data_IF_518770906255
#
_entry.id   IF_518770906255
#
_cell.length_a   1.000
_cell.length_b   1.000
_cell.length_c   1.000
_cell.angle_alpha   90.00
_cell.angle_beta   90.00
_cell.angle_gamma   90.00
#
_symmetry.space_group_name_H-M   'P 1'
#
loop_
_entity.id
_entity.type
_entity.pdbx_description
1 polymer ?
#
# COMPACT_ATOMS: atom_id res chain seq x y z
N UNK A 1 -3.41 -12.72 38.54
CA UNK A 1 -2.22 -12.73 38.13
C UNK A 1 -1.51 -12.59 36.96
N UNK A 2 -1.29 -10.96 36.21
CA UNK A 2 -1.52 -10.14 35.22
C UNK A 2 -0.09 -10.44 34.66
N UNK A 3 -0.20 -11.13 33.85
CA UNK A 3 1.51 -11.08 33.10
C UNK A 3 1.72 -9.65 32.38
N UNK A 4 2.81 -9.04 33.24
CA UNK A 4 3.69 -7.93 32.58
C UNK A 4 4.71 -8.24 31.69
N UNK A 5 4.22 -7.18 30.34
CA UNK A 5 5.20 -7.43 29.22
C UNK A 5 5.98 -5.89 28.93
N UNK A 6 6.98 -6.46 29.24
CA UNK A 6 8.55 -5.27 29.20
C UNK A 6 8.39 -4.67 27.88
N UNK A 7 7.51 -3.89 27.66
CA UNK A 7 7.77 -2.86 26.86
C UNK A 7 7.10 -1.71 27.22
N UNK A 8 7.67 -0.66 27.85
CA UNK A 8 7.28 0.55 28.11
C UNK A 8 7.15 1.13 29.48
N UNK A 9 7.99 1.02 30.02
CA UNK A 9 8.51 2.03 31.00
C UNK A 9 9.47 3.29 30.40
N UNK A 10 8.36 4.35 29.79
CA UNK A 10 8.93 5.61 29.83
C UNK A 10 7.35 6.81 30.10
N UNK A 11 8.04 7.33 30.85
CA UNK A 11 7.34 8.31 30.75
C UNK A 11 7.44 9.69 29.57
N UNK A 12 6.74 10.64 29.12
CA UNK A 12 6.83 11.49 28.31
C UNK A 12 7.92 12.46 28.93
N UNK A 13 8.71 12.01 28.93
CA UNK A 13 10.10 12.96 29.78
C UNK A 13 10.55 13.47 28.31
N UNK A 14 11.09 14.93 28.01
CA UNK A 14 11.25 14.93 27.13
C UNK A 14 12.89 14.57 26.72
N UNK A 15 13.25 13.87 25.80
CA UNK A 15 14.51 12.98 25.27
C UNK A 15 15.80 14.37 25.87
N UNK A 16 16.42 14.69 27.15
CA UNK A 16 17.36 15.14 26.87
C UNK A 16 18.26 15.54 25.78
N UNK A 17 18.71 16.65 25.09
CA UNK A 17 19.37 16.79 23.86
C UNK A 17 20.86 16.01 23.85
N UNK A 18 21.21 15.89 25.26
CA UNK A 18 22.37 14.96 25.62
C UNK A 18 22.48 13.50 25.77
N UNK A 19 21.18 13.18 25.15
CA UNK A 19 21.36 11.38 25.04
C UNK A 19 21.62 11.02 23.99
N UNK A 20 22.06 9.94 23.90
CA UNK A 20 22.69 9.07 22.95
C UNK A 20 21.23 7.96 22.42
N UNK A 21 21.10 7.99 20.87
CA UNK A 21 20.37 6.87 20.06
C UNK A 21 21.10 6.13 19.64
N UNK A 22 20.66 4.78 20.24
CA UNK A 22 21.51 3.31 20.02
C UNK A 22 20.93 2.69 19.21
N UNK A 23 21.53 2.46 17.92
CA UNK A 23 21.00 0.90 17.12
C UNK A 23 20.91 -0.18 17.89
N UNK A 24 19.90 -0.99 17.47
CA UNK A 24 19.77 -2.26 18.35
C UNK A 24 20.79 -3.22 17.46
N UNK A 25 20.77 -3.00 16.36
CA UNK A 25 21.50 -4.51 15.09
C UNK A 25 22.72 -4.36 15.61
N UNK A 26 23.42 -2.63 15.14
CA UNK A 26 24.83 -2.66 15.23
C UNK A 26 25.96 -2.05 16.20
N UNK A 27 24.57 -1.33 17.58
CA UNK A 27 25.35 -0.67 18.60
C UNK A 27 25.96 0.65 18.24
N UNK A 28 25.82 1.26 17.45
CA UNK A 28 26.62 2.63 16.86
C UNK A 28 25.84 3.65 17.63
N UNK A 29 26.33 4.46 18.14
CA UNK A 29 25.19 5.66 19.04
C UNK A 29 25.59 6.70 18.49
N UNK A 30 25.03 7.45 18.42
CA UNK A 30 24.33 8.71 17.39
C UNK A 30 24.14 9.84 18.68
N UNK A 31 24.67 11.48 17.84
CA UNK A 31 23.92 12.10 19.50
C UNK A 31 22.66 11.93 19.13
N UNK A 32 21.09 13.11 19.95
CA UNK A 32 20.18 12.90 19.43
C UNK A 32 19.43 14.13 18.85
N UNK A 33 20.57 15.15 18.96
CA UNK A 33 21.04 16.37 18.15
C UNK A 33 21.28 15.98 16.04
N UNK A 34 21.88 14.81 16.30
CA UNK A 34 22.02 14.69 14.56
C UNK A 34 20.78 13.70 14.04
N UNK A 35 20.39 13.15 14.98
CA UNK A 35 18.95 12.29 14.91
C UNK A 35 18.21 13.95 14.76
N UNK A 36 17.61 14.67 15.07
CA UNK A 36 16.56 15.67 14.82
C UNK A 36 17.03 16.58 13.73
N UNK A 37 18.42 17.28 13.25
CA UNK A 37 18.45 17.42 12.27
C UNK A 37 18.54 16.30 11.10
N UNK A 38 18.68 15.68 11.29
CA UNK A 38 18.95 14.52 10.04
C UNK A 38 16.54 14.46 10.07
N UNK A 39 16.13 14.27 11.10
CA UNK A 39 14.77 14.04 10.82
C UNK A 39 13.90 15.72 10.16
N UNK A 40 14.87 17.34 10.78
CA UNK A 40 14.71 18.52 9.80
C UNK A 40 14.76 18.54 8.90
N UNK A 41 16.02 18.20 8.32
CA UNK A 41 16.57 18.25 6.64
C UNK A 41 15.52 17.42 5.91
N UNK A 42 15.09 15.93 6.46
CA UNK A 42 14.07 15.20 5.68
C UNK A 42 12.64 15.70 5.64
N UNK A 43 12.39 16.45 6.80
CA UNK A 43 10.54 17.18 6.50
C UNK A 43 10.83 17.91 6.25
N UNK A 44 12.09 19.23 5.84
CA UNK A 44 11.85 20.59 4.84
C UNK A 44 11.96 19.95 3.22
N UNK A 45 12.79 18.58 2.92
CA UNK A 45 12.77 18.01 1.49
C UNK A 45 11.07 17.54 1.29
N UNK A 46 10.38 16.80 2.53
CA UNK A 46 9.31 16.23 2.23
C UNK A 46 8.35 17.34 1.59
N UNK A 47 8.67 18.40 2.74
CA UNK A 47 7.93 19.58 2.34
C UNK A 47 7.78 20.47 1.14
N UNK A 48 8.79 20.18 0.35
CA UNK A 48 9.75 21.05 -0.70
C UNK A 48 8.95 20.57 -1.90
N UNK A 49 9.12 18.91 -1.84
CA UNK A 49 8.69 17.66 -2.88
C UNK A 49 7.41 18.05 -3.65
N UNK A 50 7.45 18.32 -4.65
CA UNK A 50 6.14 18.23 -5.96
C UNK A 50 5.33 17.31 -5.30
N UNK A 51 3.95 17.67 -5.21
CA UNK A 51 2.81 16.73 -4.61
C UNK A 51 2.04 16.38 -6.26
N UNK A 52 1.17 15.24 -5.83
CA UNK A 52 0.79 14.99 -7.22
C UNK A 52 1.24 14.09 -8.08
N UNK A 53 3.12 13.37 -8.30
CA UNK A 53 3.96 13.17 -9.14
C UNK A 53 4.15 11.67 -8.83
N UNK A 54 4.03 10.69 -9.17
CA UNK A 54 4.77 9.23 -8.40
C UNK A 54 6.36 9.49 -8.49
N UNK A 55 6.98 10.16 -9.65
CA UNK A 55 8.15 10.44 -9.43
C UNK A 55 9.05 11.25 -8.58
N UNK A 56 8.42 12.26 -8.06
CA UNK A 56 8.67 12.89 -7.27
C UNK A 56 8.47 11.55 -5.75
N UNK A 57 7.84 11.11 -5.25
CA UNK A 57 7.83 9.85 -4.34
C UNK A 57 9.09 9.00 -4.43
N UNK A 58 9.33 8.37 -5.83
CA UNK A 58 10.29 7.55 -6.20
C UNK A 58 11.83 8.42 -5.56
N UNK A 59 11.91 9.46 -6.30
CA UNK A 59 12.80 10.51 -5.90
C UNK A 59 13.72 10.16 -3.93
N UNK A 60 12.10 10.66 -3.68
CA UNK A 60 12.21 11.04 -1.91
C UNK A 60 12.63 9.65 -1.70
N UNK A 61 12.47 8.21 -1.83
CA UNK A 61 12.42 6.78 -1.41
C UNK A 61 14.15 6.91 -1.44
N UNK A 62 14.51 6.81 -2.95
CA UNK A 62 16.00 6.67 -3.13
C UNK A 62 16.74 7.91 -2.53
N UNK A 63 16.45 8.72 -2.43
CA UNK A 63 17.48 9.98 -1.25
C UNK A 63 17.67 9.19 -0.39
N UNK A 64 16.61 9.01 0.61
CA UNK A 64 16.52 8.14 2.02
C UNK A 64 16.45 6.91 2.30
N UNK A 65 16.10 6.22 1.36
CA UNK A 65 16.24 4.79 1.81
C UNK A 65 17.53 4.27 2.91
N UNK A 66 18.66 5.14 2.19
CA UNK A 66 19.87 4.41 3.14
C UNK A 66 19.98 4.95 4.36
N UNK A 67 19.26 6.38 4.53
CA UNK A 67 19.65 7.22 6.02
C UNK A 67 18.55 6.29 6.84
N UNK A 68 16.99 6.34 6.35
CA UNK A 68 16.04 6.07 7.67
C UNK A 68 15.93 4.47 7.36
N UNK A 69 14.83 3.92 8.36
CA UNK A 69 14.42 2.56 8.64
C UNK A 69 13.63 1.97 7.30
N UNK A 70 13.35 1.18 6.65
CA UNK A 70 12.42 1.15 5.53
C UNK A 70 11.03 1.48 5.68
N UNK A 71 10.83 0.99 7.03
CA UNK A 71 9.11 1.71 7.69
C UNK A 71 9.36 2.80 8.49
N UNK A 72 10.13 3.86 8.91
CA UNK A 72 10.19 4.94 8.91
C UNK A 72 9.11 6.04 8.11
N UNK A 73 8.45 6.60 9.83
CA UNK A 73 6.80 7.08 8.90
C UNK A 73 7.18 7.86 7.95
N UNK A 74 8.40 8.66 7.84
CA UNK A 74 8.48 9.69 6.26
C UNK A 74 8.39 8.93 4.82
N UNK A 75 9.31 7.50 5.06
CA UNK A 75 8.92 6.67 3.71
C UNK A 75 7.17 6.14 3.79
N UNK A 76 7.21 5.75 4.89
CA UNK A 76 5.47 5.25 5.05
C UNK A 76 4.45 6.05 4.51
N UNK A 77 4.70 7.54 4.63
CA UNK A 77 3.66 8.13 4.36
C UNK A 77 3.63 8.47 2.64
N UNK A 78 4.81 8.61 2.11
CA UNK A 78 5.72 8.72 1.08
C UNK A 78 4.95 7.50 -0.29
N UNK A 79 5.67 6.45 0.63
CA UNK A 79 4.30 5.19 0.00
C UNK A 79 3.28 5.11 0.14
N UNK A 80 2.47 5.34 0.86
CA UNK A 80 1.04 5.37 1.15
C UNK A 80 0.56 6.54 -0.18
N UNK A 81 1.18 7.47 -0.32
CA UNK A 81 1.14 8.61 -1.38
C UNK A 81 1.56 7.67 -3.02
N UNK A 82 2.69 7.10 -2.51
CA UNK A 82 2.67 6.85 -4.39
C UNK A 82 2.10 5.42 -5.00
N UNK A 83 1.13 5.02 -3.39
CA UNK A 83 0.33 3.67 -3.91
C UNK A 83 -0.44 3.93 -4.71
N UNK A 84 -1.15 5.16 -4.83
CA UNK A 84 -2.56 6.37 -4.88
C UNK A 84 -2.10 6.74 -6.32
N UNK A 85 -1.00 7.29 -6.10
CA UNK A 85 -0.69 7.98 -7.86
C UNK A 85 -0.37 7.29 -9.00
N UNK A 86 -0.23 5.80 -8.95
CA UNK A 86 0.36 5.32 -10.15
C UNK A 86 -0.91 5.01 -10.81
N UNK A 87 -1.14 5.76 -11.81
CA UNK A 87 -2.21 5.34 -13.15
C UNK A 87 -3.14 6.80 -12.95
N UNK A 88 -2.88 7.43 -12.10
CA UNK A 88 -3.84 8.70 -11.95
C UNK A 88 -2.83 10.04 -12.64
N UNK A 89 -1.94 9.76 -13.44
CA UNK A 89 -0.97 10.84 -13.97
C UNK A 89 -1.24 10.67 -15.92
N UNK A 90 -2.00 9.58 -16.06
CA UNK A 90 -2.34 9.37 -17.26
C UNK A 90 -3.82 8.86 -17.48
N UNK A 91 -4.15 9.33 -18.36
CA UNK A 91 -5.50 9.47 -19.01
C UNK A 91 -6.13 8.03 -19.32
N UNK A 92 -5.47 6.71 -19.56
CA UNK A 92 -5.23 5.52 -19.72
C UNK A 92 -5.26 4.80 -18.51
N UNK A 93 -4.92 5.14 -16.94
CA UNK A 93 -5.14 5.37 -16.06
C UNK A 93 -4.29 3.70 -15.74
N UNK A 94 -4.07 2.47 -15.12
CA UNK A 94 -3.75 1.97 -15.03
C UNK A 94 -3.04 0.77 -16.29
N UNK A 95 -3.77 0.90 -17.46
CA UNK A 95 -3.45 0.52 -18.84
C UNK A 95 -1.95 1.02 -19.30
N UNK A 96 -1.76 2.54 -19.19
CA UNK A 96 -0.85 3.41 -19.63
C UNK A 96 0.58 2.70 -18.67
N UNK A 97 0.35 2.38 -17.65
CA UNK A 97 1.52 2.28 -16.62
C UNK A 97 2.17 1.15 -17.18
N UNK A 98 3.52 1.24 -17.63
CA UNK A 98 4.34 0.05 -17.72
C UNK A 98 4.44 -0.99 -17.13
N UNK A 99 4.81 -2.02 -17.35
CA UNK A 99 4.49 -3.51 -16.16
C UNK A 99 5.71 -3.58 -15.19
N UNK A 100 6.58 -2.65 -15.47
CA UNK A 100 7.60 -2.61 -14.35
C UNK A 100 7.33 -2.33 -12.74
N UNK A 101 6.16 -0.77 -13.33
CA UNK A 101 5.97 0.03 -12.69
C UNK A 101 4.52 -0.65 -11.79
N UNK A 102 3.83 -1.05 -12.78
CA UNK A 102 2.62 -2.17 -12.06
C UNK A 102 3.20 -2.94 -11.27
N UNK A 103 4.02 -3.75 -11.13
CA UNK A 103 4.79 -4.99 -10.39
C UNK A 103 5.32 -4.25 -9.05
N UNK A 104 6.10 -2.65 -9.43
CA UNK A 104 6.67 -2.22 -8.17
C UNK A 104 5.29 -1.86 -7.39
N UNK A 105 4.42 -1.01 -8.11
CA UNK A 105 2.86 -0.95 -7.30
C UNK A 105 2.06 -2.47 -6.60
N UNK A 106 2.36 -3.43 -7.24
CA UNK A 106 1.71 -4.71 -6.11
C UNK A 106 2.54 -4.84 -4.69
N UNK A 107 3.88 -5.13 -5.19
CA UNK A 107 4.93 -5.20 -3.98
C UNK A 107 4.79 -4.37 -2.95
N UNK A 108 4.66 -2.93 -3.29
CA UNK A 108 4.11 -1.68 -2.50
C UNK A 108 3.32 -1.81 -1.45
N UNK A 109 1.85 -2.14 -2.23
CA UNK A 109 0.30 -2.39 -1.26
C UNK A 109 1.04 -3.41 -0.69
N UNK A 110 1.38 -4.61 -0.87
CA UNK A 110 1.37 -5.69 -0.21
C UNK A 110 2.18 -5.02 1.42
N UNK A 111 3.26 -4.61 1.19
CA UNK A 111 4.32 -4.45 1.97
C UNK A 111 3.84 -3.46 2.99
N UNK A 112 2.70 -2.36 2.36
CA UNK A 112 2.00 -1.20 3.30
C UNK A 112 0.95 -2.14 4.11
N UNK A 113 0.75 -3.33 3.19
CA UNK A 113 -0.75 -3.90 4.06
C UNK A 113 -0.11 -4.36 5.55
N UNK A 114 1.30 -5.19 4.96
CA UNK A 114 1.60 -5.63 6.16
C UNK A 114 1.98 -4.92 7.41
N UNK A 115 2.59 -3.56 7.12
CA UNK A 115 3.05 -3.05 8.08
C UNK A 115 1.70 -2.10 8.67
N UNK A 116 0.41 -1.74 8.16
CA UNK A 116 -0.62 -1.08 8.83
C UNK A 116 -1.45 -2.61 9.38
N UNK A 117 -1.27 -3.50 9.10
CA UNK A 117 -1.89 -5.05 9.50
C UNK A 117 -1.37 -5.09 11.17
N UNK A 118 0.27 -4.50 11.15
CA UNK A 118 0.98 -4.44 12.41
C UNK A 118 0.84 -3.60 13.28
N UNK A 119 0.87 -2.17 12.49
CA UNK A 119 0.76 -1.23 13.41
C UNK A 119 -0.53 -0.78 13.87
N UNK A 120 -1.52 -0.84 13.10
CA UNK A 120 -2.83 -0.11 13.17
C UNK A 120 -4.20 -0.84 12.96
N UNK A 121 -4.26 -2.37 13.26
CA UNK A 121 -4.88 -3.12 13.07
C UNK A 121 -6.50 -2.57 12.31
N UNK A 122 -6.51 -2.05 13.82
CA UNK A 122 -8.38 -1.27 13.67
C UNK A 122 -8.42 -0.25 12.59
N UNK A 123 -7.63 0.04 12.10
CA UNK A 123 -7.55 1.30 10.96
C UNK A 123 -8.13 0.96 9.85
N UNK A 124 -9.69 1.15 9.56
CA UNK A 124 -10.12 0.73 8.56
C UNK A 124 -9.99 1.11 7.00
N UNK A 125 -9.60 2.78 6.80
CA UNK A 125 -9.78 3.64 5.82
C UNK A 125 -8.40 3.21 4.80
N UNK A 126 -6.87 3.66 5.42
CA UNK A 126 -5.64 3.38 4.70
C UNK A 126 -5.77 1.75 4.48
N UNK A 127 -6.22 0.24 5.40
CA UNK A 127 -6.39 -0.67 5.26
C UNK A 127 -7.25 -0.67 3.25
N UNK A 128 -8.47 -0.61 3.77
CA UNK A 128 -9.75 -0.59 2.59
C UNK A 128 -9.03 0.40 1.35
N UNK A 129 -8.66 1.68 1.44
CA UNK A 129 -7.64 1.97 -0.26
C UNK A 129 -6.60 1.21 -0.42
N UNK A 130 -5.85 0.27 0.11
CA UNK A 130 -4.18 -0.11 -0.07
C UNK A 130 -5.19 -1.33 -1.17
N UNK A 131 -5.94 -2.02 -0.05
CA UNK A 131 -7.11 -3.02 -0.94
C UNK A 131 -7.63 -3.18 -2.28
N UNK A 132 -8.07 -1.87 -1.92
CA UNK A 132 -8.56 -0.96 -3.48
C UNK A 132 -7.75 -1.64 -4.23
N UNK A 133 -6.21 -0.35 -4.05
CA UNK A 133 -4.93 -0.05 -5.29
C UNK A 133 -4.94 -1.46 -5.51
N UNK A 134 -4.76 -2.41 -4.71
CA UNK A 134 -3.95 -3.95 -4.59
C UNK A 134 -5.33 -4.46 -5.58
N UNK A 135 -6.02 -4.59 -5.40
CA UNK A 135 -7.20 -5.25 -6.60
C UNK A 135 -7.14 -4.96 -7.90
N UNK A 136 -7.07 -3.48 -8.24
CA UNK A 136 -6.72 -2.72 -9.40
C UNK A 136 -5.36 -3.41 -10.52
N UNK A 137 -4.51 -3.41 -9.30
CA UNK A 137 -3.16 -3.95 -10.31
C UNK A 137 -3.08 -5.41 -10.59
N UNK A 138 -3.78 -6.41 -9.29
CA UNK A 138 -3.56 -7.51 -9.86
C UNK A 138 -4.94 -7.62 -10.79
N UNK A 139 -6.00 -7.17 -10.95
CA UNK A 139 -6.60 -7.25 -12.09
C UNK A 139 -6.00 -6.98 -13.46
N UNK A 140 -5.33 -5.95 -13.55
CA UNK A 140 -4.29 -5.71 -14.31
C UNK A 140 -3.45 -5.94 -14.79
N UNK A 141 -2.63 -6.88 -13.92
CA UNK A 141 -1.59 -8.03 -14.33
C UNK A 141 -2.52 -9.04 -15.02
N UNK A 142 -3.45 -9.39 -14.48
CA UNK A 142 -4.38 -10.83 -15.13
C UNK A 142 -4.93 -10.62 -16.15
N UNK A 143 -5.30 -9.21 -16.39
CA UNK A 143 -5.42 -8.94 -17.49
C UNK A 143 -4.48 -8.86 -19.27
N UNK A 144 -3.59 -8.56 -18.72
CA UNK A 144 -2.26 -8.26 -19.10
C UNK A 144 -1.77 -10.01 -20.14
N UNK A 145 -1.45 -10.27 -18.64
CA UNK A 145 -1.18 -11.82 -19.23
C UNK A 145 -1.88 -13.04 -20.26
N UNK A 146 -3.44 -12.46 -19.62
CA UNK A 146 -4.35 -13.38 -20.62
C UNK A 146 -4.39 -12.92 -21.91
N UNK A 147 -4.06 -12.09 -22.27
CA UNK A 147 -3.99 -11.20 -24.06
C UNK A 147 -2.55 -11.83 -24.35
N UNK A 148 -1.24 -11.45 -23.74
CA UNK A 148 0.05 -11.88 -24.23
C UNK A 148 0.13 -12.97 -24.51
N UNK A 149 0.19 -13.71 -23.20
CA UNK A 149 0.92 -15.12 -23.10
C UNK A 149 0.41 -16.04 -23.11
N UNK A 150 -1.11 -15.72 -23.41
CA UNK A 150 -2.21 -17.29 -23.26
C UNK A 150 -2.20 -17.71 -21.31
N UNK A 151 -2.76 -17.25 -20.74
CA UNK A 151 -2.50 -17.23 -19.77
C UNK A 151 -3.42 -18.75 -19.05
N UNK A 152 -3.29 -19.42 -18.43
CA UNK A 152 -3.75 -20.51 -18.09
C UNK A 152 -5.24 -20.01 -17.70
N UNK A 153 -6.23 -20.85 -17.57
CA UNK A 153 -7.47 -20.39 -17.59
C UNK A 153 -7.78 -20.52 -15.94
N UNK A 154 -7.38 -21.29 -15.06
CA UNK A 154 -7.23 -21.59 -13.98
C UNK A 154 -6.39 -20.59 -13.23
N UNK A 155 -5.28 -20.35 -13.87
CA UNK A 155 -4.30 -18.90 -13.19
C UNK A 155 -4.80 -17.93 -13.28
N UNK A 156 -5.77 -17.42 -14.80
CA UNK A 156 -6.51 -16.28 -15.02
C UNK A 156 -7.84 -16.44 -13.34
N UNK A 157 -8.30 -17.40 -13.50
CA UNK A 157 -9.46 -17.05 -12.39
C UNK A 157 -9.27 -17.53 -10.96
N UNK A 158 -7.64 -17.46 -10.68
CA UNK A 158 -7.39 -17.82 -9.32
C UNK A 158 -6.82 -16.33 -9.20
N UNK A 159 -6.60 -15.60 -10.04
CA UNK A 159 -5.78 -13.70 -9.95
C UNK A 159 -7.37 -13.52 -9.78
N UNK A 160 -8.29 -13.43 -10.59
CA UNK A 160 -8.82 -12.73 -10.97
C UNK A 160 -10.21 -13.38 -8.95
N UNK A 161 -10.11 -14.28 -8.51
CA UNK A 161 -10.63 -14.60 -6.87
C UNK A 161 -9.52 -13.85 -5.84
N UNK A 162 -8.68 -13.42 -6.15
CA UNK A 162 -7.57 -13.13 -5.13
C UNK A 162 -8.38 -10.89 -5.22
N UNK A 163 -8.13 -11.39 -6.46
CA UNK A 163 -9.08 -9.62 -6.93
C UNK A 163 -10.09 -9.50 -5.56
N UNK A 164 -10.87 -10.33 -6.28
CA UNK A 164 -12.29 -10.44 -5.71
C UNK A 164 -12.46 -10.32 -3.99
N UNK A 165 -11.23 -11.15 -3.19
CA UNK A 165 -11.12 -11.02 -1.67
C UNK A 165 -10.70 -9.66 -1.56
N UNK A 166 -9.89 -8.99 -2.26
CA UNK A 166 -9.16 -7.46 -1.72
C UNK A 166 -10.75 -6.72 -2.00
N UNK A 167 -11.14 -6.71 -3.12
CA UNK A 167 -12.11 -5.87 -3.58
C UNK A 167 -13.41 -5.74 -2.27
N UNK A 168 -13.67 -7.22 -2.16
CA UNK A 168 -15.02 -7.44 -0.92
C UNK A 168 -14.61 -6.93 0.14
N UNK A 169 -12.71 -6.94 0.99
CA UNK A 169 -12.69 -6.17 1.94
C UNK A 169 -12.40 -4.58 2.12
N UNK A 170 -12.15 -4.79 0.63
CA UNK A 170 -11.93 -2.85 0.56
C UNK A 170 -13.87 -2.38 0.72
N UNK A 171 -14.20 -3.07 0.15
CA UNK A 171 -15.89 -2.48 0.04
C UNK A 171 -16.57 -2.36 1.48
N UNK A 172 -16.14 -3.41 2.40
CA UNK A 172 -16.27 -3.38 3.69
C UNK A 172 -16.03 -2.84 4.62
N UNK A 173 -14.56 -2.54 5.01
CA UNK A 173 -13.90 -1.61 5.42
C UNK A 173 -14.25 -0.11 5.02
N UNK A 174 -14.31 0.47 3.41
CA UNK A 174 -14.82 1.77 3.30
C UNK A 174 -15.98 1.93 3.15
N UNK A 175 -16.99 0.93 3.88
CA UNK A 175 -18.78 0.94 3.47
C UNK A 175 -19.63 2.61 4.75
N UNK A 176 -18.80 2.70 5.23
CA UNK A 176 -19.04 3.82 6.17
C UNK A 176 -18.97 5.37 5.57
N UNK A 177 -17.61 5.13 4.56
CA UNK A 177 -16.97 6.28 4.45
C UNK A 177 -17.69 7.48 3.26
N UNK A 178 -18.08 8.72 3.89
CA UNK A 178 -19.03 9.47 3.27
C UNK A 178 -18.52 9.66 1.56
N UNK A 179 -19.62 9.71 0.61
CA UNK A 179 -18.95 9.44 -0.89
C UNK A 179 -18.53 11.40 -1.27
N UNK A 180 -18.89 11.78 -0.62
CA UNK A 180 -17.66 13.57 -0.65
C UNK A 180 -16.09 13.32 -0.77
N UNK A 181 -16.39 12.82 0.44
CA UNK A 181 -14.34 11.95 0.33
C UNK A 181 -14.14 10.68 -1.00
N UNK A 182 -12.61 11.34 -0.97
CA UNK A 182 -12.13 10.31 -2.09
C UNK A 182 -12.46 8.72 -1.72
N UNK A 183 -12.62 7.92 -0.27
CA UNK A 183 -12.95 7.08 -0.26
C UNK A 183 -14.08 6.73 -0.30
N UNK A 184 -14.89 6.95 0.27
CA UNK A 184 -16.48 7.14 0.30
C UNK A 184 -17.06 6.81 -1.79
N UNK A 185 -15.82 7.62 -2.61
CA UNK A 185 -16.04 8.04 -3.74
C UNK A 185 -15.35 6.18 -4.10
N UNK A 186 -14.50 5.60 -3.45
CA UNK A 186 -13.76 4.17 -3.51
C UNK A 186 -14.46 2.83 -3.63
N UNK A 187 -15.46 3.43 -2.42
CA UNK A 187 -16.11 2.52 -1.43
C UNK A 187 -17.46 2.07 -2.92
N UNK A 188 -17.84 3.09 -3.19
CA UNK A 188 -18.96 3.00 -4.39
C UNK A 188 -18.43 2.33 -5.71
N UNK A 189 -17.28 2.74 -6.23
CA UNK A 189 -16.62 1.94 -7.16
C UNK A 189 -16.48 0.33 -6.84
N UNK A 190 -15.84 0.19 -5.52
CA UNK A 190 -15.44 -1.29 -4.99
C UNK A 190 -16.81 -2.23 -5.11
N UNK A 191 -18.48 -1.35 -4.88
CA UNK A 191 -19.07 -2.40 -4.88
C UNK A 191 -19.54 -2.52 -6.40
N UNK A 192 -19.52 -2.09 -7.67
CA UNK A 192 -19.47 -1.58 -9.04
C UNK A 192 -18.03 -2.65 -9.42
N UNK A 193 -17.28 -2.68 -9.27
CA UNK A 193 -16.36 -3.50 -9.29
C UNK A 193 -16.74 -4.98 -9.37
N UNK A 194 -17.29 -4.90 -7.95
CA UNK A 194 -17.42 -6.63 -7.29
C UNK A 194 -18.86 -7.31 -7.97
N UNK A 195 -19.64 -6.25 -8.68
CA UNK A 195 -20.41 -6.92 -9.48
C UNK A 195 -19.97 -7.21 -10.79
N UNK A 196 -19.09 -6.39 -11.41
CA UNK A 196 -18.70 -6.90 -12.76
C UNK A 196 -17.86 -8.07 -12.70
N UNK A 197 -16.83 -8.05 -11.67
CA UNK A 197 -16.14 -9.44 -11.48
C UNK A 197 -17.05 -10.55 -11.18
N UNK A 198 -17.63 -10.94 -10.70
CA UNK A 198 -19.11 -11.50 -10.55
C UNK A 198 -19.41 -11.97 -11.49
N UNK A 199 -20.09 -11.06 -12.34
CA UNK A 199 -20.70 -11.65 -13.70
C UNK A 199 -18.91 -12.15 -14.39
N UNK A 200 -17.91 -11.51 -14.33
CA UNK A 200 -16.58 -12.08 -14.98
C UNK A 200 -16.69 -13.65 -14.82
N UNK A 201 -16.73 -13.89 -13.12
CA UNK A 201 -15.92 -14.83 -13.02
C UNK A 201 -17.10 -16.32 -13.20
N UNK A 202 -18.11 -15.68 -13.39
CA UNK A 202 -19.33 -16.52 -13.80
C UNK A 202 -19.30 -17.10 -15.21
N UNK A 203 -18.78 -15.98 -16.08
CA UNK A 203 -18.92 -16.32 -17.53
C UNK A 203 -17.36 -17.08 -17.45
N UNK A 204 -16.27 -17.05 -16.97
CA UNK A 204 -15.07 -17.69 -17.00
C UNK A 204 -15.56 -19.64 -16.32
N UNK A 205 -16.06 -19.75 -15.32
CA UNK A 205 -16.62 -21.19 -14.69
C UNK A 205 -18.15 -21.44 -15.76
N UNK A 206 -18.14 -20.73 -16.51
CA UNK A 206 -19.22 -21.82 -17.35
C UNK A 206 -18.34 -22.09 -19.03
N UNK A 207 -17.36 -21.31 -19.06
CA UNK A 207 -15.98 -21.46 -20.59
C UNK A 207 -15.38 -22.68 -20.41
N UNK A 208 -14.79 -22.63 -18.78
CA UNK A 208 -13.60 -24.17 -18.94
C UNK A 208 -14.88 -25.22 -18.32
N UNK A 209 -16.30 -25.07 -18.27
CA UNK A 209 -16.60 -26.41 -17.91
C UNK A 209 -16.98 -26.83 -16.27
N UNK A 210 -17.82 -26.96 -15.67
CA UNK A 210 -17.88 -28.14 -14.69
C UNK A 210 -16.71 -29.64 -14.79
N UNK A 211 -15.74 -28.82 -14.62
CA UNK A 211 -14.50 -29.69 -14.18
C UNK A 211 -15.12 -30.50 -12.41
N UNK A 212 -15.27 -31.55 -12.37
CA UNK A 212 -15.64 -31.59 -10.87
C UNK A 212 -14.32 -32.43 -10.19
N UNK A 213 -14.38 -31.63 -9.21
CA UNK A 213 -13.97 -32.03 -8.13
C UNK A 213 -13.06 -33.28 -8.13
#
# INVERSE_FOLDING_TARGET
MALKHPLLQGTPEETPLNSEWRCHTCQVMVPVSEVLETLEKVGRYLSSMEKGEPRSCERFQEQFENILHPNHFYLTDVQLALAQLYGQDCPEGLQGVGDKDLQKKIKLCRKLLTLVDHLVPSENRVRGVLMFELHAVVAEEARRRASRDGMNPGEFRDRLLESKRLLTNAAFLLQYEPEVLPEGKMAVQARKNLEDLNILLQNIHVTIGDSPI
#
